data_IF_920210486207
#
_entry.id   IF_920210486207
#
_cell.length_a   1.000
_cell.length_b   1.000
_cell.length_c   1.000
_cell.angle_alpha   90.00
_cell.angle_beta   90.00
_cell.angle_gamma   90.00
#
_symmetry.space_group_name_H-M   'P 1'
#
loop_
_entity.id
_entity.type
_entity.pdbx_description
1 polymer ?
#
# COMPACT_ATOMS: atom_id res chain seq x y z
N UNK A 1 -20.40 20.24 -1.17
CA UNK A 1 -21.32 19.05 -0.59
C UNK A 1 -21.90 19.11 0.85
N UNK A 2 -22.91 18.77 0.97
CA UNK A 2 -23.48 18.79 2.24
C UNK A 2 -22.79 18.24 3.20
N UNK A 3 -22.35 18.38 4.62
CA UNK A 3 -20.99 17.83 5.58
C UNK A 3 -21.78 16.55 5.55
N UNK A 4 -22.55 16.45 5.97
CA UNK A 4 -23.78 14.78 6.24
C UNK A 4 -23.26 13.83 5.79
N UNK A 5 -23.56 14.31 4.21
CA UNK A 5 -23.38 13.85 3.32
C UNK A 5 -22.23 13.27 3.14
N UNK A 6 -20.91 14.26 2.90
CA UNK A 6 -19.97 13.74 3.28
C UNK A 6 -19.17 13.03 3.95
N UNK A 7 -19.88 13.31 5.14
CA UNK A 7 -19.16 12.34 6.16
C UNK A 7 -20.21 10.51 6.48
N UNK A 8 -20.65 10.37 5.18
CA UNK A 8 -21.33 9.56 5.47
C UNK A 8 -20.57 8.50 4.15
N UNK A 9 -20.13 9.26 3.09
CA UNK A 9 -19.26 9.01 2.13
C UNK A 9 -17.59 8.29 2.80
N UNK A 10 -17.40 9.09 3.83
CA UNK A 10 -15.82 8.82 4.51
C UNK A 10 -15.82 7.55 5.50
N UNK A 11 -17.35 7.15 5.94
CA UNK A 11 -17.59 5.92 6.52
C UNK A 11 -17.66 5.42 5.47
N UNK A 12 -18.20 4.96 4.54
CA UNK A 12 -18.39 4.13 3.37
C UNK A 12 -16.60 3.68 2.80
N UNK A 13 -15.90 5.16 2.50
CA UNK A 13 -14.88 4.75 2.10
C UNK A 13 -13.76 4.11 3.54
N UNK A 14 -14.47 4.39 4.82
CA UNK A 14 -13.34 3.82 5.79
C UNK A 14 -13.92 1.77 5.96
N UNK A 15 -15.06 2.25 6.00
CA UNK A 15 -15.43 0.91 6.20
C UNK A 15 -15.27 -0.30 5.00
N UNK A 16 -14.58 0.09 3.44
CA UNK A 16 -14.80 -0.62 2.42
C UNK A 16 -13.24 -1.17 2.82
N UNK A 17 -12.19 -0.49 3.02
CA UNK A 17 -10.71 -0.04 3.43
C UNK A 17 -10.41 -0.71 4.75
N UNK A 18 -11.78 -1.07 5.74
CA UNK A 18 -11.28 -1.98 6.45
C UNK A 18 -12.35 -3.03 6.81
N UNK A 19 -12.72 -3.81 6.22
CA UNK A 19 -13.35 -4.87 5.67
C UNK A 19 -13.09 -6.11 5.85
N UNK A 20 -11.87 -6.55 6.60
CA UNK A 20 -10.91 -7.57 6.76
C UNK A 20 -12.08 -8.73 7.56
N UNK A 21 -12.12 -9.62 7.05
CA UNK A 21 -13.39 -10.62 8.36
C UNK A 21 -11.88 -11.68 8.79
N UNK A 22 -10.82 -11.63 9.71
CA UNK A 22 -10.65 -12.90 10.21
C UNK A 22 -10.69 -13.80 10.54
N UNK A 23 -12.07 -14.49 10.40
CA UNK A 23 -12.94 -15.37 11.15
C UNK A 23 -12.64 -16.69 9.79
N UNK A 24 -11.83 -17.87 10.30
CA UNK A 24 -11.08 -18.76 9.36
C UNK A 24 -10.39 -18.57 8.46
N UNK A 25 -9.18 -17.26 9.00
CA UNK A 25 -8.07 -17.44 8.42
C UNK A 25 -6.98 -18.10 8.91
N UNK A 26 -5.53 -18.70 8.52
CA UNK A 26 -4.98 -19.25 9.09
C UNK A 26 -3.48 -18.41 9.17
N UNK A 27 -2.87 -18.79 10.54
CA UNK A 27 -1.48 -17.57 10.54
C UNK A 27 -0.46 -18.30 9.51
N UNK A 28 -0.06 -17.18 8.88
CA UNK A 28 1.32 -17.66 7.35
C UNK A 28 2.55 -17.25 8.71
N UNK A 29 3.47 -18.72 8.72
CA UNK A 29 4.39 -18.46 9.39
C UNK A 29 5.83 -18.86 8.40
N UNK A 30 6.76 -18.42 8.73
CA UNK A 30 7.70 -18.74 8.65
C UNK A 30 9.32 -18.61 9.70
N UNK A 31 9.69 -20.23 10.16
CA UNK A 31 10.67 -20.42 10.94
C UNK A 31 9.66 -19.88 12.09
N UNK A 32 8.55 -20.45 12.82
CA UNK A 32 7.23 -20.77 13.64
C UNK A 32 7.22 -18.76 13.75
N UNK A 33 8.07 -17.83 13.12
CA UNK A 33 7.41 -16.60 13.19
C UNK A 33 6.41 -16.15 12.60
N UNK A 34 4.93 -16.13 12.79
CA UNK A 34 4.23 -15.40 12.11
C UNK A 34 4.39 -13.89 11.37
N UNK A 35 3.88 -14.12 10.11
CA UNK A 35 4.25 -13.07 9.09
C UNK A 35 3.39 -12.45 8.35
N UNK A 36 2.09 -13.74 8.18
CA UNK A 36 1.11 -12.71 7.76
C UNK A 36 -0.40 -13.51 8.10
N UNK A 37 -1.51 -13.84 7.15
CA UNK A 37 -2.30 -14.61 7.37
C UNK A 37 -3.15 -14.97 5.80
N UNK A 38 -3.14 -15.90 5.85
CA UNK A 38 -4.01 -17.08 4.67
C UNK A 38 -5.58 -17.14 4.98
N UNK A 39 -6.06 -17.28 3.91
CA UNK A 39 -7.34 -17.66 3.73
C UNK A 39 -7.41 -18.84 3.78
N UNK A 40 -8.76 -19.65 3.98
CA UNK A 40 -9.08 -21.36 3.75
C UNK A 40 -8.67 -21.20 2.06
N UNK A 41 -9.12 -21.04 1.32
CA UNK A 41 -9.14 -20.95 -0.13
C UNK A 41 -7.72 -20.69 -0.75
N UNK A 42 -6.65 -19.94 -0.47
CA UNK A 42 -5.52 -19.53 -0.75
C UNK A 42 -4.72 -20.77 -0.15
N UNK A 43 -4.79 -21.40 1.42
CA UNK A 43 -4.06 -22.11 1.96
C UNK A 43 -4.50 -23.37 1.18
N UNK A 44 -5.50 -23.99 0.76
CA UNK A 44 -5.50 -25.20 0.15
C UNK A 44 -4.60 -25.52 -1.34
N UNK A 45 -4.95 -23.97 -1.92
CA UNK A 45 -4.27 -24.25 -3.29
C UNK A 45 -2.62 -24.23 -2.80
N UNK A 46 -2.22 -23.44 -1.67
CA UNK A 46 -0.94 -23.62 -1.83
C UNK A 46 0.12 -24.79 -1.28
N UNK A 47 -0.65 -25.71 -0.33
CA UNK A 47 -0.75 -26.94 0.13
C UNK A 47 -0.88 -27.65 -0.59
N UNK A 48 -0.55 -27.54 -2.14
CA UNK A 48 -0.80 -28.14 -3.46
C UNK A 48 0.78 -28.56 -3.87
N UNK A 49 1.48 -27.71 -3.07
CA UNK A 49 2.92 -27.60 -3.10
C UNK A 49 3.52 -27.72 -1.74
N UNK A 50 3.50 -29.41 -1.66
CA UNK A 50 3.59 -29.87 -0.19
C UNK A 50 4.87 -29.89 0.32
N UNK A 51 6.21 -29.37 -0.56
CA UNK A 51 7.23 -29.59 -0.41
C UNK A 51 7.81 -28.33 0.42
N UNK A 52 7.12 -27.16 -0.26
CA UNK A 52 7.37 -25.74 0.17
C UNK A 52 6.23 -25.21 1.31
N UNK A 53 5.51 -25.90 1.39
CA UNK A 53 4.15 -25.11 2.45
C UNK A 53 3.64 -26.34 2.93
N UNK A 54 3.50 -26.44 4.10
CA UNK A 54 3.60 -27.44 5.48
C UNK A 54 2.13 -26.64 6.27
N UNK A 55 0.90 -27.55 6.44
CA UNK A 55 -0.35 -27.38 7.45
C UNK A 55 0.33 -28.02 8.66
N UNK A 56 0.79 -27.49 9.75
CA UNK A 56 0.54 -27.58 11.31
C UNK A 56 -0.56 -27.73 12.05
N UNK A 57 -1.01 -28.34 12.58
CA UNK A 57 -2.32 -28.14 13.48
C UNK A 57 -1.68 -28.35 15.22
N UNK A 58 -2.23 -27.69 15.85
CA UNK A 58 -2.17 -27.77 17.37
C UNK A 58 -3.16 -27.06 18.17
N UNK A 59 -3.63 -28.34 19.77
CA UNK A 59 -4.42 -27.78 19.68
C UNK A 59 -4.74 -25.97 20.26
N UNK A 60 -4.09 -24.79 20.08
CA UNK A 60 -4.40 -23.82 19.73
C UNK A 60 -4.76 -23.36 18.37
N UNK A 61 -5.03 -24.19 17.25
CA UNK A 61 -5.28 -24.15 15.90
C UNK A 61 -4.13 -24.53 14.91
N UNK A 62 -4.71 -24.33 13.91
CA UNK A 62 -3.83 -24.38 12.40
C UNK A 62 -3.14 -23.38 12.32
N UNK A 63 -2.22 -23.61 11.73
CA UNK A 63 -0.88 -22.56 10.71
C UNK A 63 -0.43 -23.14 9.56
N UNK A 64 -0.26 -22.44 8.39
CA UNK A 64 0.15 -22.53 7.35
C UNK A 64 1.88 -22.40 7.74
N UNK A 65 2.86 -22.80 7.42
CA UNK A 65 4.11 -22.42 7.19
C UNK A 65 5.14 -22.85 6.13
N UNK A 66 6.03 -22.14 5.52
CA UNK A 66 7.25 -22.58 5.27
C UNK A 66 7.85 -23.27 5.70
N UNK A 67 7.97 -24.66 4.47
CA UNK A 67 8.90 -26.18 4.80
C UNK A 67 10.33 -25.44 5.82
N UNK A 68 10.76 -25.94 6.59
CA UNK A 68 12.04 -25.67 7.58
C UNK A 68 13.19 -26.40 6.55
N UNK A 69 12.92 -27.04 5.83
CA UNK A 69 13.93 -27.64 4.33
C UNK A 69 14.50 -26.05 3.92
N UNK A 70 14.08 -24.89 3.76
CA UNK A 70 14.07 -23.50 3.32
C UNK A 70 15.04 -23.05 4.06
N UNK A 71 16.69 -23.30 4.64
CA UNK A 71 17.13 -22.61 5.98
C UNK A 71 17.47 -21.49 5.18
N UNK A 72 17.95 -20.41 3.96
CA UNK A 72 18.41 -19.03 3.98
C UNK A 72 16.78 -18.30 3.21
N UNK A 73 17.39 -17.23 3.77
CA UNK A 73 15.86 -15.47 3.03
C UNK A 73 15.94 -16.33 1.65
N UNK A 74 17.43 -16.53 0.84
CA UNK A 74 17.03 -16.61 -0.83
C UNK A 74 16.91 -17.75 -1.33
N UNK A 75 16.56 -19.17 -0.49
CA UNK A 75 15.66 -20.30 -0.68
C UNK A 75 14.53 -19.93 -0.48
N UNK A 76 13.81 -19.40 0.17
CA UNK A 76 12.31 -19.13 1.10
C UNK A 76 11.84 -18.50 -0.44
N UNK A 77 12.62 -17.27 -0.56
CA UNK A 77 12.22 -16.34 -1.93
C UNK A 77 11.98 -16.70 -3.33
N UNK A 78 13.22 -17.73 -3.69
CA UNK A 78 12.67 -18.60 -4.94
C UNK A 78 11.59 -19.44 -4.58
N UNK A 79 11.23 -20.17 -3.93
CA UNK A 79 10.80 -21.36 -3.57
C UNK A 79 9.36 -20.71 -3.83
N UNK A 80 8.78 -19.65 -3.17
CA UNK A 80 7.85 -18.80 -3.47
C UNK A 80 7.46 -18.53 -4.31
N UNK A 81 8.30 -17.62 -5.30
CA UNK A 81 8.15 -17.29 -6.43
C UNK A 81 7.82 -18.30 -7.67
N UNK A 82 8.44 -19.38 -7.37
CA UNK A 82 8.31 -20.53 -8.35
C UNK A 82 6.84 -21.21 -8.22
N UNK A 83 6.57 -20.97 -6.78
CA UNK A 83 4.70 -21.44 -6.88
C UNK A 83 4.18 -19.87 -7.34
N UNK A 84 3.92 -18.74 -7.09
CA UNK A 84 3.41 -17.83 -7.34
C UNK A 84 3.26 -17.38 -8.98
N UNK A 85 4.43 -18.07 -9.47
CA UNK A 85 5.13 -17.68 -10.86
C UNK A 85 3.67 -18.83 -11.73
N UNK A 86 3.65 -20.28 -11.34
CA UNK A 86 2.91 -21.27 -11.43
C UNK A 86 1.36 -21.02 -11.33
N UNK A 87 1.32 -20.15 -10.32
CA UNK A 87 -0.44 -19.83 -9.86
C UNK A 87 -0.70 -18.49 -11.11
N UNK A 88 0.16 -17.75 -10.86
CA UNK A 88 -0.23 -16.62 -12.07
C UNK A 88 -0.48 -17.49 -13.64
N UNK A 89 0.84 -18.74 -13.98
CA UNK A 89 0.33 -19.03 -15.73
C UNK A 89 -0.89 -19.61 -15.58
N UNK A 90 -2.05 -19.85 -14.63
CA UNK A 90 -3.26 -21.00 -14.47
C UNK A 90 -3.95 -19.69 -14.71
N UNK A 91 -3.51 -18.35 -14.09
CA UNK A 91 -4.77 -17.14 -13.91
C UNK A 91 -5.54 -17.23 -12.29
N UNK A 92 -5.09 -18.21 -11.10
CA UNK A 92 -5.19 -18.98 -10.06
C UNK A 92 -6.15 -17.82 -9.38
N UNK A 93 -5.35 -16.62 -9.00
CA UNK A 93 -5.68 -15.42 -8.47
C UNK A 93 -5.73 -14.46 -9.25
N UNK A 94 -6.82 -13.52 -9.42
CA UNK A 94 -6.79 -12.12 -9.93
C UNK A 94 -5.89 -11.33 -9.58
N UNK A 95 -5.09 -10.78 -8.51
CA UNK A 95 -4.02 -10.58 -7.96
C UNK A 95 -2.96 -10.87 -8.84
N UNK A 96 -2.41 -11.74 -8.87
CA UNK A 96 -1.31 -12.20 -9.84
C UNK A 96 -0.85 -12.01 -11.33
N UNK A 97 -2.06 -11.20 -11.12
CA UNK A 97 -2.20 -10.53 -12.75
C UNK A 97 -1.55 -9.21 -13.00
N UNK A 98 -1.45 -8.66 -11.71
CA UNK A 98 -0.75 -6.98 -11.44
C UNK A 98 0.57 -7.33 -11.09
N UNK A 99 0.88 -8.63 -11.64
CA UNK A 99 3.14 -8.95 -11.70
C UNK A 99 3.35 -7.85 -12.13
N UNK A 100 4.52 -7.23 -11.19
CA UNK A 100 5.82 -5.57 -11.44
C UNK A 100 6.78 -6.25 -11.70
N UNK A 101 7.23 -7.88 -11.31
CA UNK A 101 8.48 -8.02 -11.28
C UNK A 101 9.15 -6.98 -9.80
N UNK A 102 8.07 -6.72 -8.94
CA UNK A 102 8.95 -5.92 -7.68
C UNK A 102 8.94 -6.66 -6.26
N UNK A 103 9.86 -7.20 -5.58
CA UNK A 103 9.86 -7.29 -4.24
C UNK A 103 10.04 -6.49 -3.20
N UNK A 104 9.06 -7.28 -2.32
CA UNK A 104 8.80 -6.69 -0.69
C UNK A 104 9.54 -7.69 0.18
N UNK A 105 9.94 -7.16 1.14
CA UNK A 105 10.36 -7.62 2.46
C UNK A 105 9.52 -8.14 3.02
N UNK A 106 9.80 -9.51 3.59
CA UNK A 106 8.84 -10.18 4.35
C UNK A 106 9.22 -10.31 6.22
N UNK A 107 9.15 -9.55 7.11
CA UNK A 107 9.43 -9.51 8.33
C UNK A 107 8.70 -9.31 9.62
N UNK A 108 9.01 -9.74 10.65
CA UNK A 108 8.11 -10.24 11.51
C UNK A 108 8.16 -8.65 12.33
N UNK A 109 9.05 -7.53 12.62
CA UNK A 109 9.22 -6.12 12.66
C UNK A 109 9.66 -5.21 11.88
N UNK A 110 9.24 -3.98 11.55
CA UNK A 110 9.72 -3.61 10.95
C UNK A 110 11.48 -3.56 10.33
N UNK A 111 11.97 -3.15 11.91
CA UNK A 111 13.80 -3.34 11.91
C UNK A 111 14.20 -4.75 11.51
N UNK A 112 13.26 -5.62 11.72
CA UNK A 112 13.70 -6.94 11.30
C UNK A 112 14.72 -7.31 10.13
N UNK A 113 15.65 -8.05 10.18
CA UNK A 113 15.86 -8.27 9.26
C UNK A 113 15.00 -9.40 8.15
N UNK A 114 15.08 -9.52 6.77
CA UNK A 114 13.91 -10.07 5.77
C UNK A 114 14.13 -11.53 5.99
N UNK A 115 12.94 -12.41 6.22
CA UNK A 115 12.67 -13.56 6.26
C UNK A 115 12.86 -14.47 4.65
N UNK A 116 12.00 -13.79 4.27
CA UNK A 116 11.98 -13.52 2.60
C UNK A 116 12.02 -12.63 2.16
N UNK A 117 11.98 -12.71 0.47
CA UNK A 117 11.42 -11.34 -0.14
C UNK A 117 10.17 -12.02 -0.94
N UNK A 118 8.72 -11.38 -1.26
CA UNK A 118 7.64 -11.53 -2.11
C UNK A 118 7.18 -10.95 -3.36
N UNK A 119 6.89 -11.21 -4.43
CA UNK A 119 6.65 -10.44 -5.57
C UNK A 119 5.32 -10.01 -4.95
N UNK A 120 5.32 -8.30 -5.15
CA UNK A 120 4.32 -7.26 -4.40
C UNK A 120 2.76 -7.80 -4.88
N UNK A 121 2.11 -8.24 -6.03
CA UNK A 121 1.48 -8.92 -6.42
C UNK A 121 0.81 -10.29 -5.62
N UNK A 122 2.06 -10.86 -5.17
CA UNK A 122 1.54 -12.00 -4.51
C UNK A 122 1.46 -12.15 -2.87
N UNK A 123 2.14 -10.86 -2.67
CA UNK A 123 1.72 -10.18 -0.63
C UNK A 123 0.23 -10.79 -0.10
N UNK A 124 -1.21 -10.67 -1.06
CA UNK A 124 -1.89 -10.44 -0.41
C UNK A 124 -2.38 -11.68 -0.07
N UNK A 125 -2.14 -12.65 -1.24
CA UNK A 125 -2.27 -13.66 -1.38
C UNK A 125 -1.25 -14.84 0.45
N UNK A 126 -0.40 -14.56 0.33
CA UNK A 126 0.01 -14.54 2.14
C UNK A 126 -0.31 -13.91 3.11
N UNK A 127 -0.90 -12.39 3.25
CA UNK A 127 -1.44 -11.79 3.97
C UNK A 127 -0.55 -11.31 4.73
N UNK A 128 0.82 -10.76 3.84
CA UNK A 128 1.94 -10.15 4.33
C UNK A 128 1.37 -8.45 4.56
N UNK A 129 2.31 -7.71 5.00
CA UNK A 129 1.95 -6.15 5.35
C UNK A 129 2.83 -5.87 4.35
N UNK A 130 1.96 -4.79 3.18
CA UNK A 130 2.92 -4.33 2.25
C UNK A 130 3.00 -2.59 3.27
N UNK A 131 4.26 -2.22 2.74
CA UNK A 131 4.61 -0.44 3.06
C UNK A 131 4.39 0.05 1.93
N UNK A 132 4.11 1.27 1.93
CA UNK A 132 4.11 2.24 1.13
C UNK A 132 4.43 3.68 1.81
N UNK A 133 5.28 4.49 1.02
CA UNK A 133 5.62 5.68 1.09
C UNK A 133 4.38 6.69 0.90
N UNK A 134 4.23 7.56 1.21
CA UNK A 134 2.66 8.84 0.59
C UNK A 134 2.84 9.96 0.39
N UNK A 135 3.29 10.95 -0.34
CA UNK A 135 3.81 12.15 -0.12
C UNK A 135 2.37 13.56 -0.41
N UNK A 136 2.12 13.85 0.49
CA UNK A 136 1.03 15.05 0.60
C UNK A 136 1.62 16.62 0.18
N UNK A 137 1.80 16.88 -0.64
CA UNK A 137 2.81 17.92 -1.35
C UNK A 137 1.53 19.39 -0.82
N UNK A 138 1.84 20.41 -0.95
CA UNK A 138 1.01 21.55 -0.59
C UNK A 138 1.96 23.16 -0.55
N UNK A 139 0.76 23.66 -0.54
CA UNK A 139 1.38 24.93 -0.18
C UNK A 139 0.11 26.08 0.33
N UNK A 140 1.37 27.19 0.84
CA UNK A 140 0.43 28.29 1.74
C UNK A 140 -0.02 29.25 0.88
N UNK A 141 -0.69 30.13 0.84
CA UNK A 141 -1.33 31.29 -0.11
C UNK A 141 -1.70 32.18 0.64
N UNK A 142 -1.51 33.07 1.70
CA UNK A 142 -1.73 33.58 2.69
C UNK A 142 -2.15 32.46 4.01
N UNK A 143 -3.86 32.62 4.35
CA UNK A 143 -4.35 31.36 5.23
C UNK A 143 -5.04 30.21 4.71
N UNK A 144 -4.83 30.32 3.07
CA UNK A 144 -5.22 29.19 2.52
C UNK A 144 -4.31 28.29 2.03
N UNK A 145 -4.79 26.89 1.97
CA UNK A 145 -3.76 25.41 1.88
C UNK A 145 -4.46 25.01 0.44
N UNK A 146 -3.47 25.08 -0.67
CA UNK A 146 -3.35 24.59 -1.74
C UNK A 146 -3.26 23.37 -2.01
N UNK A 147 -3.71 22.07 -2.01
CA UNK A 147 -2.86 20.53 -2.22
C UNK A 147 -2.11 20.06 -3.84
N UNK A 148 -1.45 19.50 -4.14
CA UNK A 148 -0.81 19.26 -5.61
C UNK A 148 -1.49 17.41 -5.45
N UNK A 149 -2.26 17.46 -6.60
CA UNK A 149 -3.09 16.51 -6.71
C UNK A 149 -2.58 15.60 -8.06
N UNK A 150 -2.02 14.63 -8.16
CA UNK A 150 -1.55 13.50 -9.48
C UNK A 150 -2.80 13.35 -10.05
N UNK A 151 -2.73 13.26 -11.65
CA UNK A 151 -3.93 12.30 -12.25
C UNK A 151 -3.01 11.07 -12.44
N UNK A 152 -3.46 9.61 -12.18
CA UNK A 152 -2.66 8.42 -12.46
C UNK A 152 -2.68 8.42 -14.26
N UNK A 153 -1.81 7.42 -14.41
CA UNK A 153 -1.58 7.16 -16.24
C UNK A 153 -2.74 6.20 -16.45
N UNK A 154 -3.02 5.81 -17.56
CA UNK A 154 -4.40 5.39 -17.99
C UNK A 154 -3.35 3.84 -17.84
N UNK A 155 -2.37 3.47 -17.71
CA UNK A 155 -1.55 2.79 -18.00
C UNK A 155 -0.85 1.96 -16.81
N UNK A 156 -1.70 2.82 -16.08
CA UNK A 156 -1.06 1.75 -14.46
C UNK A 156 -2.09 0.63 -14.78
N UNK A 157 -1.64 -0.57 -14.03
CA UNK A 157 -2.64 -1.31 -14.03
C UNK A 157 -3.40 -1.22 -12.90
N UNK A 158 -3.33 -0.37 -11.79
CA UNK A 158 -4.05 -0.63 -10.51
C UNK A 158 -4.51 0.86 -10.64
N UNK A 159 -6.06 0.56 -10.55
CA UNK A 159 -6.69 2.72 -10.63
C UNK A 159 -6.46 3.51 -11.51
N UNK A 160 -6.31 2.99 -12.72
CA UNK A 160 -6.10 3.44 -14.30
C UNK A 160 -6.65 5.21 -14.12
N UNK A 161 -6.18 6.49 -14.27
CA UNK A 161 -6.69 7.66 -14.50
C UNK A 161 -7.58 8.21 -13.54
N UNK A 162 -7.37 7.44 -12.15
CA UNK A 162 -7.81 8.19 -10.72
C UNK A 162 -6.92 9.32 -10.16
N UNK A 163 -7.71 9.81 -9.34
CA UNK A 163 -6.81 10.90 -8.53
C UNK A 163 -5.20 10.18 -7.46
N UNK A 164 -4.10 11.01 -7.08
CA UNK A 164 -3.27 10.40 -5.94
C UNK A 164 -3.01 11.57 -5.67
N UNK A 165 -1.91 11.16 -4.73
CA UNK A 165 -0.90 11.95 -4.03
C UNK A 165 0.01 12.73 -4.84
N UNK A 166 0.77 13.86 -4.41
CA UNK A 166 2.06 14.17 -5.12
C UNK A 166 3.03 13.27 -5.50
N UNK A 167 3.22 11.93 -4.84
CA UNK A 167 4.14 11.19 -5.20
C UNK A 167 3.99 9.82 -3.92
N UNK A 168 3.90 8.74 -4.65
CA UNK A 168 3.43 7.60 -3.31
C UNK A 168 4.17 6.11 -4.30
N UNK A 169 4.64 5.21 -3.14
CA UNK A 169 5.61 4.11 -4.02
C UNK A 169 5.64 3.25 -2.93
N UNK A 170 5.44 1.62 -3.14
CA UNK A 170 6.16 0.81 -2.76
C UNK A 170 7.30 0.80 -1.82
N UNK A 171 7.88 0.23 -0.86
CA UNK A 171 8.80 0.27 -0.18
C UNK A 171 9.55 -1.31 -1.27
N UNK A 172 10.27 -1.34 -1.72
CA UNK A 172 11.14 -2.84 -2.31
C UNK A 172 11.85 -3.03 -1.33
N UNK A 173 11.92 -4.39 -1.74
CA UNK A 173 13.02 -5.00 -0.59
C UNK A 173 14.40 -4.61 -0.70
N UNK A 174 14.84 -4.45 0.31
CA UNK A 174 16.16 -3.43 0.93
C UNK A 174 16.62 -2.55 0.31
N UNK A 175 15.19 -1.74 0.56
CA UNK A 175 15.02 -0.01 0.89
C UNK A 175 14.68 -0.02 1.80
N UNK A 176 14.83 1.76 2.09
CA UNK A 176 14.41 2.58 3.33
C UNK A 176 13.48 3.13 2.79
N UNK A 177 12.57 3.64 4.15
CA UNK A 177 11.54 4.77 3.88
C UNK A 177 12.12 5.86 3.70
N UNK A 178 12.99 6.56 4.10
CA UNK A 178 13.44 7.78 3.14
C UNK A 178 13.67 7.71 1.84
N UNK A 179 14.64 6.70 1.56
CA UNK A 179 14.74 5.99 0.17
C UNK A 179 14.13 6.32 -0.95
N UNK A 180 13.15 5.74 -0.26
CA UNK A 180 11.54 5.57 -1.09
C UNK A 180 11.07 6.63 -1.44
N UNK A 181 10.76 7.99 -0.60
CA UNK A 181 10.20 8.79 -0.47
C UNK A 181 11.06 9.71 -1.38
N UNK A 182 12.57 9.59 -1.37
CA UNK A 182 13.22 10.49 -2.32
C UNK A 182 13.36 10.04 -3.89
N UNK A 183 13.25 8.86 -3.97
CA UNK A 183 13.25 8.27 -5.30
C UNK A 183 11.39 8.75 -5.89
N UNK A 184 10.68 8.01 -5.06
CA UNK A 184 8.85 8.78 -5.69
C UNK A 184 8.84 10.49 -6.13
N UNK A 185 9.85 11.04 -5.38
CA UNK A 185 9.16 12.59 -4.95
C UNK A 185 9.80 12.72 -6.53
N UNK A 186 11.46 12.10 -7.07
CA UNK A 186 12.05 12.48 -8.29
C UNK A 186 11.35 11.66 -9.37
N UNK A 187 11.40 10.39 -9.46
CA UNK A 187 10.49 9.48 -10.78
C UNK A 187 9.14 10.05 -10.95
N UNK A 188 8.47 10.02 -9.88
CA UNK A 188 7.07 10.84 -10.38
C UNK A 188 6.84 11.88 -10.69
N UNK A 189 7.32 13.25 -9.87
CA UNK A 189 7.22 14.40 -10.15
C UNK A 189 7.95 15.17 -10.29
N UNK A 190 8.84 14.81 -10.51
CA UNK A 190 10.42 15.59 -11.13
C UNK A 190 10.88 16.74 -9.99
N UNK A 191 10.71 15.95 -8.50
CA UNK A 191 10.72 16.88 -7.28
C UNK A 191 12.60 16.67 -7.08
N UNK A 192 13.58 17.70 -7.38
CA UNK A 192 14.71 17.79 -6.44
C UNK A 192 14.81 17.23 -5.16
N UNK A 193 15.78 16.62 -4.75
CA UNK A 193 15.97 16.28 -3.54
C UNK A 193 16.48 17.08 -2.39
N UNK A 194 16.95 18.49 -2.97
CA UNK A 194 16.81 19.45 -2.40
C UNK A 194 15.67 19.66 -1.69
N UNK A 195 14.97 19.59 -2.40
CA UNK A 195 13.30 19.84 -1.79
C UNK A 195 12.65 18.99 -1.03
N UNK A 196 12.59 17.54 -1.84
CA UNK A 196 12.06 16.14 -1.20
C UNK A 196 12.60 16.25 0.42
N UNK A 197 13.94 16.42 0.16
CA UNK A 197 14.61 16.48 1.55
C UNK A 197 14.22 16.89 2.30
N UNK A 198 13.13 18.35 2.49
CA UNK A 198 11.86 18.73 3.37
C UNK A 198 11.21 17.94 3.75
N UNK A 199 10.33 17.06 2.99
CA UNK A 199 9.42 16.26 3.68
C UNK A 199 9.51 15.96 5.05
N UNK A 200 8.34 15.98 5.68
CA UNK A 200 8.28 15.46 6.94
C UNK A 200 7.42 14.75 7.48
N UNK A 201 8.24 13.42 8.14
CA UNK A 201 6.95 12.43 8.77
C UNK A 201 5.82 13.06 9.25
N UNK A 202 4.71 12.80 8.58
CA UNK A 202 3.37 12.55 9.58
C UNK A 202 2.57 11.81 10.39
N UNK A 203 2.97 10.47 10.01
CA UNK A 203 2.64 9.57 10.40
C UNK A 203 2.30 7.91 9.69
N UNK A 204 1.73 7.36 10.19
CA UNK A 204 1.31 6.15 9.18
C UNK A 204 -0.16 5.80 9.38
N UNK A 205 -0.49 5.66 7.95
CA UNK A 205 -2.03 4.96 7.95
C UNK A 205 -1.97 3.84 7.83
N UNK A 206 -2.86 2.78 8.54
CA UNK A 206 -2.68 1.25 7.99
C UNK A 206 -4.51 0.75 8.06
N UNK A 207 -4.43 0.16 7.61
CA UNK A 207 -5.74 -0.53 7.01
C UNK A 207 -5.98 -2.21 6.70
N UNK A 208 -6.94 -3.07 6.40
CA UNK A 208 -6.60 -3.59 6.03
C UNK A 208 -8.18 -4.30 5.59
N UNK A 209 -8.21 -4.61 4.23
CA UNK A 209 -9.39 -5.66 3.84
C UNK A 209 -8.95 -6.63 2.71
N UNK A 210 -10.43 -7.54 2.81
CA UNK A 210 -10.19 -8.72 1.66
C UNK A 210 -10.93 -8.32 0.26
N UNK A 211 -10.15 -8.87 -0.58
CA UNK A 211 -10.55 -8.90 -1.92
C UNK A 211 -10.42 -10.05 -2.36
N UNK A 212 -11.29 -10.95 -3.20
CA UNK A 212 -11.14 -12.31 -4.25
C UNK A 212 -10.19 -13.28 -3.54
N UNK A 213 -10.52 -13.70 -1.98
CA UNK A 213 -9.74 -14.32 -1.48
C UNK A 213 -8.70 -13.73 -1.25
N UNK A 214 -8.23 -12.84 -1.01
CA UNK A 214 -6.92 -12.76 -0.86
C UNK A 214 -6.79 -11.33 -0.04
N UNK A 215 -5.89 -10.81 1.01
CA UNK A 215 -5.86 -10.55 2.28
C UNK A 215 -4.67 -9.30 2.34
N UNK A 216 -5.58 -7.86 2.27
CA UNK A 216 -4.96 -6.93 1.63
C UNK A 216 -4.40 -6.18 2.70
N UNK A 217 -3.15 -6.35 3.30
CA UNK A 217 -2.89 -5.32 4.82
C UNK A 217 -1.62 -4.63 4.57
N UNK A 218 -2.28 -3.20 4.73
CA UNK A 218 -1.66 -2.01 4.31
C UNK A 218 -0.79 -0.88 5.14
N UNK A 219 0.76 -0.41 5.60
CA UNK A 219 0.56 0.56 6.37
C UNK A 219 1.65 1.76 5.30
N UNK A 220 1.25 2.50 5.17
CA UNK A 220 1.25 3.76 4.93
C UNK A 220 2.31 5.14 5.69
N UNK A 221 3.45 4.92 5.11
CA UNK A 221 4.15 6.08 6.15
C UNK A 221 3.68 7.17 5.52
N UNK A 222 3.65 8.25 5.87
CA UNK A 222 2.58 9.61 5.49
C UNK A 222 3.74 10.58 5.82
N UNK A 223 4.13 11.83 4.90
CA UNK A 223 4.85 12.71 4.86
C UNK A 223 4.08 13.49 4.16
N UNK A 224 4.58 14.93 4.95
CA UNK A 224 4.02 16.15 4.57
C UNK A 224 5.37 17.07 3.58
N UNK A 225 5.03 17.51 2.41
CA UNK A 225 5.70 18.45 1.99
C UNK A 225 4.98 19.57 1.44
N UNK A 226 5.33 20.49 1.92
CA UNK A 226 5.07 22.16 1.63
C UNK A 226 6.35 22.70 0.30
N UNK A 227 5.87 22.81 -0.50
CA UNK A 227 6.35 23.25 -1.99
C UNK A 227 6.35 24.62 -2.04
N UNK A 228 7.13 25.16 -2.59
CA UNK A 228 7.04 26.93 -2.70
C UNK A 228 6.52 27.09 -3.98
N UNK A 229 5.90 28.16 -4.07
CA UNK A 229 4.88 28.64 -5.02
C UNK A 229 5.57 28.79 -6.80
N UNK A 230 6.48 29.01 -6.53
CA UNK A 230 8.05 28.82 -7.80
C UNK A 230 7.98 27.41 -7.96
N UNK A 231 7.72 26.34 -7.37
CA UNK A 231 7.86 24.93 -8.00
C UNK A 231 6.45 24.53 -8.29
N UNK A 232 6.89 23.73 -9.53
CA UNK A 232 5.79 23.27 -9.93
C UNK A 232 6.13 21.55 -10.84
N UNK A 233 5.91 20.72 -9.85
CA UNK A 233 5.94 19.19 -10.24
C UNK A 233 5.32 19.10 -12.11
N UNK A 234 6.05 18.01 -12.40
CA UNK A 234 6.15 17.40 -13.82
C UNK A 234 5.76 16.10 -14.05
N UNK A 235 5.13 15.78 -14.33
CA UNK A 235 5.29 13.89 -15.00
C UNK A 235 7.00 13.25 -15.34
N UNK A 236 7.43 12.42 -14.38
CA UNK A 236 8.72 11.96 -14.82
C UNK A 236 8.78 10.59 -15.49
N UNK A 237 8.11 9.39 -15.01
CA UNK A 237 8.14 8.41 -15.40
C UNK A 237 7.28 7.25 -16.00
N UNK A 238 6.19 8.36 -16.50
CA UNK A 238 4.70 8.07 -17.28
C UNK A 238 3.70 7.44 -16.68
N UNK A 239 3.49 7.21 -14.61
CA UNK A 239 3.18 6.90 -14.08
C UNK A 239 1.90 8.08 -13.81
N UNK A 240 2.25 9.04 -13.64
CA UNK A 240 1.64 10.24 -13.86
C UNK A 240 1.15 10.73 -15.03
N UNK A 241 0.10 10.76 -15.36
CA UNK A 241 -0.41 11.75 -16.81
C UNK A 241 -0.59 13.25 -16.66
N UNK A 242 -0.83 13.94 -15.34
CA UNK A 242 -0.90 15.51 -14.97
C UNK A 242 -0.87 15.85 -13.28
N UNK A 243 -0.50 17.12 -13.33
CA UNK A 243 -0.78 17.38 -11.70
C UNK A 243 -1.87 18.86 -11.58
N UNK A 244 -2.60 18.56 -10.97
CA UNK A 244 -3.16 20.07 -10.59
C UNK A 244 -3.32 20.55 -9.14
N UNK A 245 -2.90 21.78 -9.07
CA UNK A 245 -2.92 22.57 -7.76
C UNK A 245 -4.48 23.09 -7.35
N UNK A 246 -5.09 22.03 -6.46
CA UNK A 246 -6.51 22.56 -5.81
C UNK A 246 -6.60 23.28 -4.62
N UNK A 247 -7.61 24.04 -4.26
CA UNK A 247 -7.56 24.56 -3.25
C UNK A 247 -8.01 23.17 -2.17
N UNK A 248 -7.97 23.44 -0.83
CA UNK A 248 -7.70 21.85 -0.02
C UNK A 248 -9.72 21.96 -0.18
N UNK A 249 -10.94 22.59 -0.01
CA UNK A 249 -11.98 22.24 0.04
C UNK A 249 -12.39 21.68 -1.05
N UNK A 250 -11.87 21.88 -2.35
CA UNK A 250 -12.22 20.89 -3.57
C UNK A 250 -11.50 19.83 -3.12
N UNK A 251 -10.29 19.29 -2.96
CA UNK A 251 -9.60 17.92 -2.25
C UNK A 251 -10.73 17.26 -1.46
N UNK A 252 -10.69 18.03 0.36
CA UNK A 252 -11.86 17.52 0.44
C UNK A 252 -13.33 16.93 0.15
N UNK A 253 -13.36 17.51 -0.97
CA UNK A 253 -15.03 17.34 -1.58
C UNK A 253 -14.57 15.55 -2.41
N UNK A 254 -13.56 15.97 -2.89
CA UNK A 254 -12.96 14.71 -4.11
C UNK A 254 -12.46 13.25 -3.71
N UNK A 255 -11.84 13.81 -2.61
CA UNK A 255 -11.85 12.29 -1.82
C UNK A 255 -12.87 11.45 -1.49
N UNK A 256 -14.23 11.98 -1.12
CA UNK A 256 -15.13 10.95 -1.55
C UNK A 256 -15.89 10.32 -2.56
N UNK A 257 -15.12 10.99 -3.51
CA UNK A 257 -16.06 10.41 -5.00
C UNK A 257 -15.16 9.51 -5.26
N UNK A 258 -15.72 8.84 -6.67
CA UNK A 258 -14.99 7.37 -7.49
C UNK A 258 -13.69 7.61 -8.03
N UNK A 259 -13.23 8.94 -7.87
CA UNK A 259 -12.15 9.48 -9.33
C UNK A 259 -10.90 9.43 -8.20
N UNK A 260 -11.28 9.71 -6.73
CA UNK A 260 -9.68 9.39 -6.01
C UNK A 260 -9.42 8.12 -5.76
N UNK A 261 -8.44 7.85 -6.02
CA UNK A 261 -8.23 6.41 -4.99
C UNK A 261 -8.23 6.42 -3.91
N UNK A 262 -8.87 4.84 -3.10
CA UNK A 262 -9.38 4.79 -2.18
C UNK A 262 -8.18 4.86 -1.00
N UNK A 263 -6.86 4.57 -1.39
CA UNK A 263 -5.61 4.48 -0.59
C UNK A 263 -5.34 5.95 0.24
N UNK A 264 -4.90 7.03 -0.99
CA UNK A 264 -4.76 7.81 -1.37
C UNK A 264 -5.64 8.94 -0.15
N UNK A 265 -7.03 8.58 -0.66
CA UNK A 265 -7.64 9.64 0.02
C UNK A 265 -7.88 9.05 1.58
N UNK A 266 -7.21 8.01 2.03
CA UNK A 266 -7.42 7.70 3.60
C UNK A 266 -6.08 8.19 4.09
N UNK A 267 -4.74 8.74 3.22
CA UNK A 267 -3.77 9.45 3.52
C UNK A 267 -4.38 11.03 3.54
N UNK A 268 -5.13 11.83 2.71
CA UNK A 268 -5.11 12.85 2.22
C UNK A 268 -6.43 13.07 3.49
N UNK A 269 -7.08 12.46 3.71
CA UNK A 269 -8.12 12.52 5.13
C UNK A 269 -7.69 12.74 6.43
N UNK A 270 -6.48 11.95 6.43
CA UNK A 270 -5.36 12.06 8.18
C UNK A 270 -5.29 13.61 7.87
N UNK A 271 -4.58 13.85 6.54
CA UNK A 271 -3.89 15.42 6.71
C UNK A 271 -5.02 16.40 6.81
N UNK A 272 -6.21 16.86 6.26
CA UNK A 272 -7.16 16.90 6.88
C UNK A 272 -7.71 16.81 8.41
N UNK A 273 -7.28 16.41 8.88
CA UNK A 273 -7.67 16.16 10.25
C UNK A 273 -6.49 16.47 11.09
N UNK A 274 -5.73 16.16 11.06
CA UNK A 274 -4.30 16.60 11.59
C UNK A 274 -4.07 18.29 11.68
N UNK A 275 -4.24 18.66 10.29
CA UNK A 275 -4.02 20.05 10.22
C UNK A 275 -5.62 21.06 10.79
N UNK A 276 -7.02 19.99 11.12
CA UNK A 276 -7.68 20.97 11.64
C UNK A 276 -8.90 21.42 10.49
N UNK A 277 -8.86 21.02 9.70
CA UNK A 277 -9.68 21.15 8.23
C UNK A 277 -10.67 20.37 8.66
N UNK A 278 -10.95 19.59 9.35
CA UNK A 278 -11.99 18.52 9.97
C UNK A 278 -11.46 17.97 11.21
N UNK A 279 -12.80 18.22 11.84
CA UNK A 279 -12.78 17.63 13.04
C UNK A 279 -12.75 16.39 13.45
N UNK A 280 -12.33 15.44 14.28
CA UNK A 280 -12.34 14.20 14.35
C UNK A 280 -13.97 13.16 14.10
N UNK A 281 -14.74 14.41 15.18
CA UNK A 281 -15.93 13.90 15.37
C UNK A 281 -17.32 14.74 14.52
N UNK A 282 -16.74 14.99 12.71
CA UNK A 282 -17.28 15.36 12.23
C UNK A 282 -17.52 14.49 10.91
#
# INVERSE_FOLDING_TARGET
>A
MALAVWSERVLELLLKMNNLQHAGCLPFCVQGQRVGWVTQPVAQVLLQSSDIFTLYKEDSGARLELSDRLRTPHQRTRAVQEVMEALRGRGAFPCLQEWSDELYDVKTFFSDPPLLSVERAATPLLGVSRRTVNVNGFLRRGSKIFMWIARRSLTKPNYPGMLDHLAAGGISAGSGVWETVLKECEEEACIPESLASKARPAGTVSYAYEKDDALYLECEFVFDLEVPESFQPHPGDGEVQEFYLWPLDKVRDAIVTQEFEPNCALAVLDFLIRNGHIQPDE
#
